data_IF_806967835357
#
_entry.id   IF_806967835357
#
_cell.length_a   1.000
_cell.length_b   1.000
_cell.length_c   1.000
_cell.angle_alpha   90.00
_cell.angle_beta   90.00
_cell.angle_gamma   90.00
#
_symmetry.space_group_name_H-M   'P 1'
#
loop_
_entity.id
_entity.type
_entity.pdbx_description
1 polymer ?
#
# COMPACT_ATOMS: atom_id res chain seq x y z
N UNK A 1 -7.15 -74.56 54.46
CA UNK A 1 -5.85 -73.85 55.02
C UNK A 1 -6.05 -72.61 55.36
N UNK A 2 -5.36 -72.83 55.90
CA UNK A 2 -4.87 -70.59 56.92
C UNK A 2 -5.13 -70.13 56.38
N UNK A 3 -5.95 -69.16 57.32
CA UNK A 3 -5.73 -68.01 58.72
C UNK A 3 -4.91 -66.85 57.89
N UNK A 4 -4.86 -65.42 58.03
CA UNK A 4 -5.18 -64.72 58.81
C UNK A 4 -5.52 -63.37 58.79
N UNK A 5 -6.07 -62.72 59.32
CA UNK A 5 -6.02 -61.44 60.37
C UNK A 5 -5.22 -60.24 59.65
N UNK A 6 -6.05 -58.98 59.96
CA UNK A 6 -5.58 -57.46 60.89
C UNK A 6 -4.54 -56.62 59.43
N UNK A 7 -4.75 -55.43 59.80
CA UNK A 7 -4.86 -54.41 60.35
C UNK A 7 -4.22 -53.05 59.95
N UNK A 8 -5.15 -51.95 60.94
CA UNK A 8 -4.42 -50.38 61.24
C UNK A 8 -4.94 -49.56 59.78
N UNK A 9 -5.93 -48.56 60.44
CA UNK A 9 -6.41 -47.28 60.23
C UNK A 9 -5.07 -46.40 60.56
N UNK A 10 -4.71 -45.58 58.75
CA UNK A 10 -3.98 -43.78 59.46
C UNK A 10 -4.83 -43.31 58.63
N UNK A 11 -5.33 -42.19 59.71
CA UNK A 11 -5.87 -40.78 59.28
C UNK A 11 -4.64 -39.97 58.72
N UNK A 12 -4.22 -39.06 57.23
CA UNK A 12 -4.19 -37.98 57.36
C UNK A 12 -4.67 -37.33 56.47
N UNK A 13 -4.76 -36.05 57.10
CA UNK A 13 -5.59 -34.63 56.54
C UNK A 13 -4.49 -33.90 55.40
N UNK A 14 -4.87 -33.42 54.31
CA UNK A 14 -4.34 -32.38 53.92
C UNK A 14 -5.56 -31.68 52.33
N UNK A 15 -6.56 -30.74 53.08
CA UNK A 15 -6.17 -29.94 52.54
C UNK A 15 -7.67 -29.22 50.69
N UNK A 16 -8.56 -28.75 50.72
CA UNK A 16 -8.80 -28.53 49.53
C UNK A 16 -8.32 -27.90 48.40
N UNK A 17 -8.35 -28.78 46.72
CA UNK A 17 -7.67 -27.85 45.80
C UNK A 17 -8.43 -26.84 45.56
N UNK A 18 -8.01 -25.50 45.27
CA UNK A 18 -7.99 -24.51 45.20
C UNK A 18 -7.46 -24.93 43.53
N UNK A 19 -8.45 -24.79 42.15
CA UNK A 19 -8.22 -24.97 40.87
C UNK A 19 -8.29 -23.51 40.44
N UNK A 20 -7.54 -22.89 40.42
CA UNK A 20 -7.52 -21.24 39.46
C UNK A 20 -8.09 -21.64 37.86
N UNK A 21 -8.77 -20.50 38.05
CA UNK A 21 -9.38 -19.56 37.42
C UNK A 21 -8.14 -19.89 35.97
N UNK A 22 -8.47 -19.93 34.90
CA UNK A 22 -7.77 -19.52 33.61
C UNK A 22 -7.89 -18.06 33.45
N UNK A 23 -7.02 -17.36 33.44
CA UNK A 23 -6.55 -16.47 32.89
C UNK A 23 -6.51 -16.73 31.53
N UNK A 24 -7.68 -16.29 30.71
CA UNK A 24 -8.23 -16.04 29.26
C UNK A 24 -7.22 -14.23 29.27
N UNK A 25 -6.11 -14.13 27.78
CA UNK A 25 -5.66 -13.42 27.60
C UNK A 25 -6.69 -12.08 27.06
N UNK A 26 -7.04 -11.22 28.49
CA UNK A 26 -8.13 -10.18 27.72
C UNK A 26 -7.12 -8.90 27.43
N UNK A 27 -5.66 -8.72 27.08
CA UNK A 27 -5.08 -7.71 26.27
C UNK A 27 -5.43 -7.30 25.08
N UNK A 28 -6.34 -8.04 24.25
CA UNK A 28 -7.15 -7.78 22.81
C UNK A 28 -8.01 -7.03 22.90
N UNK A 29 -9.47 -6.98 23.89
CA UNK A 29 -10.28 -6.28 24.22
C UNK A 29 -10.33 -4.88 25.25
N UNK A 30 -9.11 -4.93 26.19
CA UNK A 30 -8.76 -3.96 26.77
C UNK A 30 -8.26 -2.85 25.51
N UNK A 31 -7.26 -3.26 24.91
CA UNK A 31 -6.86 -2.35 23.90
C UNK A 31 -7.41 -1.78 22.93
N UNK A 32 -8.06 -2.16 22.42
CA UNK A 32 -9.04 -1.67 20.82
C UNK A 32 -10.25 -0.77 21.44
N UNK A 33 -10.58 -1.18 23.27
CA UNK A 33 -11.57 -0.27 23.98
C UNK A 33 -10.97 1.22 24.10
N UNK A 34 -10.01 0.96 24.53
CA UNK A 34 -8.99 2.05 25.09
C UNK A 34 -8.58 3.68 24.01
N UNK A 35 -8.12 2.71 22.66
CA UNK A 35 -7.74 3.34 21.36
C UNK A 35 -9.28 4.14 20.91
N UNK A 36 -10.41 3.46 21.14
CA UNK A 36 -11.64 3.94 20.47
C UNK A 36 -12.23 5.11 21.28
N UNK A 37 -11.68 4.96 22.51
CA UNK A 37 -11.97 6.09 24.00
C UNK A 37 -11.11 6.94 23.87
N UNK A 38 -9.69 6.92 23.69
CA UNK A 38 -8.80 8.27 23.32
C UNK A 38 -8.97 8.63 21.91
N UNK A 39 -9.41 8.19 20.83
CA UNK A 39 -10.07 8.79 19.43
C UNK A 39 -11.39 9.76 19.48
N UNK A 40 -12.03 9.03 20.29
CA UNK A 40 -13.70 10.15 21.02
C UNK A 40 -13.20 11.31 21.86
N UNK A 41 -12.04 11.36 22.64
CA UNK A 41 -11.95 12.17 23.41
C UNK A 41 -10.61 13.45 22.63
N UNK A 42 -10.02 13.09 21.51
CA UNK A 42 -9.86 13.87 20.42
C UNK A 42 -8.03 13.79 20.66
N UNK A 43 -7.65 13.33 21.71
CA UNK A 43 -6.18 12.73 22.33
C UNK A 43 -5.27 11.92 21.34
N UNK A 44 -4.29 12.66 20.82
CA UNK A 44 -3.14 12.30 19.77
C UNK A 44 -2.85 10.87 20.46
N UNK A 45 -2.58 9.94 19.41
CA UNK A 45 -1.86 8.62 20.32
C UNK A 45 -0.69 9.00 20.40
N UNK A 46 -0.01 8.65 21.54
CA UNK A 46 1.14 8.83 22.46
C UNK A 46 2.25 8.36 21.53
N UNK A 47 3.81 8.91 21.43
CA UNK A 47 4.52 7.85 20.70
C UNK A 47 5.42 7.13 20.80
N UNK A 48 5.06 6.87 22.03
CA UNK A 48 5.75 5.43 22.38
C UNK A 48 4.58 3.98 22.17
N UNK A 49 3.52 4.24 21.46
CA UNK A 49 2.39 3.11 21.28
C UNK A 49 2.98 2.64 19.49
N UNK A 50 3.48 1.47 19.68
CA UNK A 50 3.71 0.83 18.18
C UNK A 50 2.93 1.07 17.03
N UNK A 51 3.02 1.60 15.51
CA UNK A 51 2.26 1.90 14.66
C UNK A 51 1.74 0.58 14.36
N UNK A 52 0.71 0.05 14.74
CA UNK A 52 -0.01 -1.33 14.56
C UNK A 52 -0.85 -1.15 13.30
N UNK A 53 -0.52 -0.06 12.09
CA UNK A 53 -1.44 -0.18 10.66
C UNK A 53 0.16 -0.31 10.21
N UNK A 54 1.14 0.00 10.61
CA UNK A 54 2.10 -0.31 9.18
C UNK A 54 1.89 -1.90 8.21
N UNK A 55 1.80 -2.94 9.08
CA UNK A 55 1.96 -4.52 8.42
C UNK A 55 0.38 -4.23 7.14
N UNK A 56 -0.86 -3.64 7.36
CA UNK A 56 -1.79 -3.44 6.54
C UNK A 56 -1.44 -2.24 5.70
N UNK A 57 -0.89 -1.06 6.12
CA UNK A 57 0.15 0.04 4.64
C UNK A 57 0.44 -0.97 3.64
N UNK A 58 1.85 -1.46 4.38
CA UNK A 58 2.42 -2.27 3.14
C UNK A 58 1.81 -3.57 2.50
N UNK A 59 0.50 -4.07 2.93
CA UNK A 59 0.12 -5.08 2.40
C UNK A 59 -0.79 -4.05 1.30
N UNK A 60 -1.31 -3.23 1.92
CA UNK A 60 -2.55 -2.36 0.88
C UNK A 60 -1.44 -2.20 -0.60
N UNK A 61 -0.37 -1.34 0.03
CA UNK A 61 0.47 -0.70 -0.99
C UNK A 61 1.13 -1.76 -1.82
N UNK A 62 1.29 -2.71 -1.43
CA UNK A 62 1.91 -4.23 -2.20
C UNK A 62 0.81 -4.83 -3.27
N UNK A 63 -0.64 -4.90 -2.62
CA UNK A 63 -1.02 -5.03 -3.68
C UNK A 63 -2.20 -3.77 -4.54
N UNK A 64 -1.95 -2.90 -4.36
CA UNK A 64 -2.04 -1.38 -5.44
C UNK A 64 -0.97 -1.88 -6.94
N UNK A 65 0.44 -1.97 -6.42
CA UNK A 65 1.34 -2.12 -7.18
C UNK A 65 1.68 -3.11 -7.99
N UNK A 66 0.88 -4.25 -7.35
CA UNK A 66 1.03 -5.58 -7.97
C UNK A 66 0.00 -6.07 -8.74
N UNK A 67 -1.31 -5.36 -8.55
CA UNK A 67 -3.19 -5.44 -9.21
C UNK A 67 -3.54 -4.61 -9.67
N UNK A 68 -3.33 -4.73 -11.16
CA UNK A 68 -3.15 -3.35 -12.25
C UNK A 68 -4.70 -3.81 -12.82
N UNK A 69 -5.53 -3.69 -11.92
CA UNK A 69 -6.88 -3.78 -12.52
C UNK A 69 -8.35 -2.83 -12.11
N UNK A 70 -9.59 -2.62 -13.03
CA UNK A 70 -10.36 -1.76 -12.66
C UNK A 70 -10.58 -2.10 -10.95
N UNK A 71 -11.02 -3.67 -10.97
CA UNK A 71 -11.92 -3.57 -8.97
C UNK A 71 -10.79 -2.86 -8.02
N UNK A 72 -9.65 -3.86 -8.22
CA UNK A 72 -8.79 -3.33 -7.27
C UNK A 72 -8.60 -1.45 -7.30
N UNK A 73 -8.88 -0.57 -8.15
CA UNK A 73 -8.28 0.89 -8.10
C UNK A 73 -9.96 1.21 -7.37
N UNK A 74 -10.66 0.90 -7.96
CA UNK A 74 -12.06 1.02 -7.37
C UNK A 74 -12.06 0.85 -5.47
N UNK A 75 -11.62 -0.29 -5.38
CA UNK A 75 -11.16 -0.67 -4.01
C UNK A 75 -10.28 0.25 -3.26
N UNK A 76 -9.03 0.23 -3.42
CA UNK A 76 -8.11 0.86 -2.83
C UNK A 76 -7.68 2.16 -3.12
N UNK A 77 -8.13 3.18 -3.93
CA UNK A 77 -8.25 4.56 -4.08
C UNK A 77 -9.60 5.19 -3.53
N UNK A 78 -9.54 6.07 -2.58
CA UNK A 78 -10.84 6.84 -2.11
C UNK A 78 -11.06 7.62 -3.29
N UNK A 79 -12.24 7.96 -3.24
CA UNK A 79 -13.55 8.77 -4.18
C UNK A 79 -12.77 9.95 -4.47
N UNK A 80 -12.43 10.91 -4.16
CA UNK A 80 -11.46 11.96 -3.43
C UNK A 80 -9.65 11.79 -3.74
N UNK A 81 -9.58 10.91 -4.24
CA UNK A 81 -8.28 10.30 -4.36
C UNK A 81 -7.48 11.57 -5.65
N UNK A 82 -5.94 12.16 -4.92
CA UNK A 82 -5.64 12.63 -5.69
C UNK A 82 -4.21 12.10 -5.75
N UNK A 83 -4.20 12.56 -7.31
CA UNK A 83 -2.24 12.15 -7.55
C UNK A 83 -1.84 13.75 -8.01
N UNK A 84 -0.09 14.17 -7.23
CA UNK A 84 0.25 15.56 -7.33
C UNK A 84 1.52 15.09 -7.49
N UNK A 85 1.59 15.54 -8.96
CA UNK A 85 2.91 15.46 -9.92
C UNK A 85 3.67 16.60 -9.50
N UNK A 86 5.19 16.53 -8.66
CA UNK A 86 5.25 18.01 -8.56
C UNK A 86 6.76 17.80 -9.91
N UNK A 87 6.88 19.16 -10.32
CA UNK A 87 8.09 19.44 -11.27
C UNK A 87 8.03 20.85 -11.54
N UNK A 88 7.96 21.14 -12.66
CA UNK A 88 8.54 22.80 -13.13
C UNK A 88 6.75 23.24 -13.38
N UNK A 89 5.52 22.44 -13.48
CA UNK A 89 4.16 23.04 -13.01
C UNK A 89 3.82 21.17 -12.38
N UNK A 90 3.51 21.71 -11.24
CA UNK A 90 2.13 21.14 -10.62
C UNK A 90 1.04 20.63 -11.32
N UNK A 91 0.63 19.28 -11.64
CA UNK A 91 -0.31 18.54 -12.17
C UNK A 91 -1.02 17.68 -10.90
N UNK A 92 -2.74 17.48 -10.73
CA UNK A 92 -2.86 17.07 -10.45
C UNK A 92 -3.84 16.09 -11.04
N UNK A 93 -3.83 15.00 -10.67
CA UNK A 93 -5.08 13.90 -11.39
C UNK A 93 -5.85 13.12 -10.49
N UNK A 94 -7.38 13.02 -11.01
CA UNK A 94 -8.32 12.01 -9.91
C UNK A 94 -8.14 11.05 -10.14
N UNK A 95 -8.70 10.35 -9.40
CA UNK A 95 -8.82 8.36 -9.42
C UNK A 95 -9.26 8.48 -10.95
N UNK A 96 -10.39 8.94 -11.59
CA UNK A 96 -10.19 8.40 -13.26
C UNK A 96 -9.23 8.58 -14.36
N UNK A 97 -8.32 9.81 -13.87
CA UNK A 97 -7.50 10.22 -14.60
C UNK A 97 -6.15 9.22 -14.35
N UNK A 98 -6.18 8.59 -13.08
CA UNK A 98 -5.27 7.65 -12.98
C UNK A 98 -5.14 6.61 -13.84
N UNK A 99 -6.87 5.85 -13.57
CA UNK A 99 -7.14 4.77 -13.61
C UNK A 99 -6.83 4.82 -15.36
N UNK A 100 -7.18 5.62 -16.48
CA UNK A 100 -7.12 5.91 -17.69
C UNK A 100 -5.84 5.88 -17.88
N UNK A 101 -5.19 6.75 -17.30
CA UNK A 101 -3.59 6.88 -17.76
C UNK A 101 -2.65 4.98 -17.70
N UNK A 102 -3.06 3.91 -16.59
CA UNK A 102 -2.82 2.67 -16.68
C UNK A 102 -3.47 1.77 -17.46
N UNK A 103 -4.92 1.90 -16.91
CA UNK A 103 -5.73 0.76 -17.50
C UNK A 103 -6.22 0.97 -19.41
N UNK A 104 -6.27 1.90 -19.76
CA UNK A 104 -6.70 2.75 -21.13
C UNK A 104 -5.89 2.73 -22.31
N UNK A 105 -4.51 3.52 -21.63
CA UNK A 105 -3.40 3.97 -22.45
C UNK A 105 -2.47 2.82 -22.10
N UNK A 106 -1.47 2.24 -20.99
CA UNK A 106 -0.28 1.89 -20.66
C UNK A 106 -0.37 0.35 -20.84
N UNK A 107 -1.43 -0.41 -20.12
CA UNK A 107 -1.52 -1.96 -20.14
C UNK A 107 -1.62 -2.40 -21.41
N UNK A 108 -2.98 -1.80 -22.33
CA UNK A 108 -3.27 -1.92 -23.86
C UNK A 108 -1.88 -2.00 -24.49
N UNK A 109 -1.16 -1.21 -24.17
CA UNK A 109 0.00 -0.68 -25.60
C UNK A 109 1.50 -1.42 -25.03
N UNK A 110 1.46 -1.69 -23.52
CA UNK A 110 2.63 -2.85 -22.55
C UNK A 110 1.58 -3.95 -21.74
N UNK A 111 1.80 -5.01 -22.77
CA UNK A 111 0.96 -6.18 -21.71
C UNK A 111 1.93 -6.51 -20.67
N UNK A 112 2.84 -6.87 -20.53
CA UNK A 112 3.81 -6.89 -19.37
C UNK A 112 3.96 -5.98 -18.69
N UNK A 113 3.36 -4.65 -18.68
CA UNK A 113 3.48 -3.68 -17.76
C UNK A 113 4.02 -4.06 -16.55
N UNK A 114 4.93 -3.34 -15.81
CA UNK A 114 5.39 -4.16 -14.45
C UNK A 114 5.58 -3.03 -13.80
N UNK A 115 4.96 -2.73 -12.85
CA UNK A 115 5.62 -1.90 -11.18
C UNK A 115 6.46 -2.97 -10.23
N UNK A 116 7.67 -2.57 -10.12
CA UNK A 116 8.86 -2.91 -9.19
C UNK A 116 8.39 -1.91 -7.92
N UNK A 117 8.47 -2.40 -6.70
CA UNK A 117 7.79 -1.28 -5.35
C UNK A 117 8.45 -1.95 -4.02
N UNK A 118 9.00 -0.77 -3.22
CA UNK A 118 9.64 -0.86 -1.86
C UNK A 118 8.84 0.14 -1.02
N UNK A 119 8.58 -0.80 0.11
CA UNK A 119 8.17 0.65 0.78
C UNK A 119 8.38 -0.28 2.34
N UNK A 120 8.89 0.51 3.46
CA UNK A 120 8.80 -0.05 4.86
C UNK A 120 7.34 0.12 5.81
N UNK A 121 6.35 1.03 4.95
CA UNK A 121 5.06 1.68 5.54
C UNK A 121 4.82 2.48 6.47
N UNK A 122 6.09 2.71 6.98
CA UNK A 122 6.40 3.78 8.19
C UNK A 122 5.60 5.25 7.59
N UNK A 123 4.94 5.64 8.44
CA UNK A 123 4.62 7.08 8.22
C UNK A 123 5.52 8.13 8.87
N UNK A 124 5.52 9.40 8.10
CA UNK A 124 6.18 10.64 8.87
C UNK A 124 5.12 11.32 9.04
N UNK A 125 5.77 12.53 10.38
CA UNK A 125 4.48 13.39 10.81
C UNK A 125 3.21 14.09 10.43
N UNK A 126 3.66 13.84 8.98
CA UNK A 126 2.37 14.68 8.20
C UNK A 126 1.36 13.28 7.52
N UNK A 127 1.83 12.15 8.04
CA UNK A 127 0.98 10.94 7.67
C UNK A 127 1.31 10.26 6.51
N UNK A 128 2.01 10.75 5.42
CA UNK A 128 2.51 9.51 4.05
C UNK A 128 3.87 9.03 4.29
N UNK A 129 3.26 7.69 3.62
CA UNK A 129 4.68 6.86 3.68
C UNK A 129 5.28 7.08 2.42
N UNK A 130 6.50 6.61 2.40
CA UNK A 130 7.27 6.90 1.09
C UNK A 130 7.22 5.55 0.76
N UNK A 131 7.22 5.24 -0.87
CA UNK A 131 6.85 4.12 -1.51
C UNK A 131 7.98 4.38 -3.04
N UNK A 132 9.10 3.57 -3.25
CA UNK A 132 10.16 3.79 -4.43
C UNK A 132 9.51 2.49 -5.67
N UNK A 133 9.23 3.14 -6.73
CA UNK A 133 9.04 2.38 -7.56
C UNK A 133 9.01 2.35 -8.68
N UNK A 134 9.41 1.97 -9.40
CA UNK A 134 9.94 1.35 -11.12
C UNK A 134 8.79 0.81 -12.05
N UNK A 135 9.10 1.49 -13.22
CA UNK A 135 8.17 1.09 -14.18
C UNK A 135 9.30 0.18 -14.94
N UNK A 136 8.66 -1.24 -15.62
CA UNK A 136 9.45 -1.51 -16.57
C UNK A 136 8.30 -2.49 -17.21
N UNK A 137 8.74 -2.53 -18.80
CA UNK A 137 8.02 -3.88 -19.75
C UNK A 137 8.56 -3.71 -21.22
N UNK A 138 7.28 -3.88 -22.34
CA UNK A 138 7.86 -4.29 -23.42
C UNK A 138 6.70 -3.94 -24.28
N UNK A 139 6.86 -3.08 -24.92
CA UNK A 139 5.81 -1.90 -26.15
C UNK A 139 5.04 -3.21 -27.34
N UNK A 140 4.98 -3.84 -26.88
CA UNK A 140 4.00 -4.93 -28.13
C UNK A 140 2.64 -4.91 -28.40
N UNK A 141 2.36 -4.14 -28.00
CA UNK A 141 0.18 -4.48 -27.73
C UNK A 141 0.09 -3.35 -29.12
N UNK A 142 -1.32 -2.40 -28.01
CA UNK A 142 -1.63 -1.62 -29.07
C UNK A 142 -0.90 -0.27 -29.45
N UNK A 143 -1.07 0.66 -30.05
CA UNK A 143 -0.45 2.37 -29.69
C UNK A 143 -0.64 2.72 -28.72
N UNK A 144 0.93 3.58 -27.80
CA UNK A 144 0.79 4.10 -26.78
C UNK A 144 -0.21 5.50 -27.39
N UNK A 145 -1.05 6.20 -25.72
CA UNK A 145 -1.61 7.00 -26.67
C UNK A 145 -1.56 8.03 -25.08
N UNK A 146 -1.20 9.22 -25.36
CA UNK A 146 -1.07 10.21 -23.67
C UNK A 146 -2.11 11.46 -24.93
N UNK A 147 -3.12 12.13 -24.11
CA UNK A 147 -3.38 13.39 -24.23
C UNK A 147 -2.70 14.07 -24.44
N UNK A 148 -2.79 14.99 -25.60
CA UNK A 148 -1.97 16.38 -26.40
C UNK A 148 -0.86 15.88 -26.82
N UNK A 149 -0.61 14.32 -27.15
CA UNK A 149 0.45 13.98 -27.70
C UNK A 149 0.40 12.65 -29.33
N UNK A 150 0.77 12.52 -30.24
CA UNK A 150 0.44 11.58 -31.26
C UNK A 150 0.61 10.38 -30.58
N UNK A 151 -0.15 9.60 -31.21
CA UNK A 151 -0.17 8.31 -30.56
C UNK A 151 1.51 7.67 -31.17
N UNK A 152 2.12 6.76 -30.55
CA UNK A 152 3.20 5.85 -30.72
C UNK A 152 2.28 4.44 -31.09
N UNK A 153 2.79 3.83 -32.44
CA UNK A 153 2.81 2.23 -32.88
C UNK A 153 3.50 1.57 -31.76
N UNK A 154 3.55 0.44 -32.03
CA UNK A 154 4.23 -0.85 -31.01
C UNK A 154 5.48 -0.79 -31.83
N UNK A 155 6.26 -0.35 -30.94
CA UNK A 155 7.97 -0.11 -31.26
C UNK A 155 8.84 -1.40 -30.83
N UNK A 156 8.11 -2.35 -30.10
CA UNK A 156 8.97 -3.48 -29.66
C UNK A 156 10.26 -3.36 -28.80
N UNK A 157 10.03 -1.85 -27.93
CA UNK A 157 11.28 -1.96 -27.46
C UNK A 157 10.88 -1.95 -26.26
N UNK A 158 11.94 -2.59 -25.11
CA UNK A 158 12.12 -2.54 -23.29
C UNK A 158 12.45 -1.28 -22.87
N UNK A 159 11.57 -1.17 -22.15
CA UNK A 159 12.22 -0.14 -21.34
C UNK A 159 12.08 0.07 -19.67
N UNK A 160 12.83 0.65 -18.76
CA UNK A 160 13.05 0.16 -17.85
C UNK A 160 13.12 2.40 -17.10
N UNK A 161 12.14 2.25 -16.67
CA UNK A 161 12.20 3.97 -16.48
C UNK A 161 13.44 4.18 -14.93
N UNK A 162 13.72 5.56 -14.83
CA UNK A 162 14.13 5.85 -13.28
C UNK A 162 13.26 5.42 -11.89
N UNK A 163 14.13 5.16 -11.07
CA UNK A 163 13.23 5.08 -10.00
C UNK A 163 12.46 6.51 -9.68
N UNK A 164 11.01 6.48 -8.95
CA UNK A 164 10.48 7.10 -8.33
C UNK A 164 10.12 7.09 -6.60
N UNK A 165 10.07 8.33 -6.21
CA UNK A 165 9.77 8.10 -4.92
C UNK A 165 8.85 8.73 -4.69
N UNK A 166 7.70 8.14 -4.26
CA UNK A 166 5.73 8.51 -4.14
C UNK A 166 5.43 8.65 -2.52
N UNK A 167 5.26 9.48 -1.82
CA UNK A 167 4.67 9.91 -0.68
C UNK A 167 3.00 9.54 -0.92
N UNK A 168 2.75 8.51 -0.40
CA UNK A 168 1.79 8.00 -0.47
C UNK A 168 1.07 8.00 1.33
N UNK A 169 -0.30 8.81 1.03
CA UNK A 169 -1.18 9.12 2.23
C UNK A 169 -2.42 8.00 2.25
N UNK A 170 -2.11 7.29 3.34
CA UNK A 170 -3.24 5.95 3.48
C UNK A 170 -4.35 6.24 4.57
N UNK A 171 -5.41 6.72 4.92
CA UNK A 171 -6.58 6.66 5.58
C UNK A 171 -7.82 5.66 5.27
N UNK A 172 -8.18 5.09 6.69
CA UNK A 172 -9.17 4.25 6.81
C UNK A 172 -8.90 3.37 5.81
N UNK A 173 -7.85 2.52 4.99
CA UNK A 173 -7.53 1.35 4.96
C UNK A 173 -7.50 1.68 2.70
N UNK A 174 -7.92 3.35 2.81
CA UNK A 174 -7.40 3.26 1.04
C UNK A 174 -6.77 4.79 0.72
N UNK A 175 -6.09 4.71 -0.03
CA UNK A 175 -4.99 5.32 -0.80
C UNK A 175 -6.18 6.59 -1.34
N UNK A 176 -5.52 8.07 -0.24
CA UNK A 176 -6.31 9.67 -0.53
C UNK A 176 -5.44 10.27 -1.34
N UNK A 177 -3.89 10.02 -1.23
CA UNK A 177 -3.52 11.48 -2.34
C UNK A 177 -1.84 10.20 -2.41
N UNK A 178 -1.12 10.73 -3.57
CA UNK A 178 -0.20 10.21 -3.71
C UNK A 178 0.84 11.32 -4.47
N UNK A 179 2.03 11.99 -3.93
CA UNK A 179 2.92 13.30 -4.04
C UNK A 179 4.28 12.37 -4.95
N UNK A 180 3.87 12.29 -6.03
CA UNK A 180 5.19 11.76 -7.05
C UNK A 180 6.17 13.14 -6.69
N UNK A 181 7.80 12.89 -5.94
CA UNK A 181 8.53 13.27 -6.44
C UNK A 181 9.39 14.12 -7.64
N UNK A 182 9.82 15.30 -7.70
CA UNK A 182 10.34 15.80 -8.84
C UNK A 182 11.61 14.72 -9.12
N UNK A 183 11.60 13.90 -10.51
CA UNK A 183 12.78 12.96 -10.38
C UNK A 183 12.86 13.02 -12.06
N UNK A 184 14.26 12.47 -13.09
CA UNK A 184 14.49 13.09 -13.68
C UNK A 184 14.36 11.59 -14.57
N UNK A 185 13.75 11.21 -15.86
CA UNK A 185 13.09 10.22 -16.75
C UNK A 185 12.51 9.51 -16.24
N UNK A 186 11.58 9.40 -15.36
CA UNK A 186 10.53 9.21 -15.05
C UNK A 186 8.89 9.18 -15.75
N UNK A 187 7.69 8.70 -14.72
CA UNK A 187 6.34 9.43 -15.15
C UNK A 187 5.66 9.15 -16.54
N UNK A 188 5.03 9.62 -17.20
CA UNK A 188 4.45 9.41 -18.45
C UNK A 188 4.90 9.51 -19.68
N UNK A 189 5.91 11.04 -19.26
CA UNK A 189 6.47 11.48 -20.73
C UNK A 189 7.72 10.74 -20.53
N UNK A 190 8.27 10.44 -19.89
CA UNK A 190 9.47 9.59 -19.98
C UNK A 190 9.44 8.24 -20.45
N UNK A 191 8.46 7.77 -20.09
CA UNK A 191 7.47 6.03 -21.18
C UNK A 191 7.65 6.45 -22.39
N UNK A 192 6.85 8.00 -22.77
CA UNK A 192 6.74 7.96 -23.89
C UNK A 192 7.98 8.63 -24.89
N UNK A 193 8.79 8.96 -24.56
CA UNK A 193 9.87 9.28 -25.07
C UNK A 193 10.80 8.04 -25.19
N UNK A 194 10.70 6.76 -24.13
CA UNK A 194 11.80 5.72 -24.17
C UNK A 194 11.35 4.93 -25.28
N UNK A 195 9.53 4.64 -25.57
CA UNK A 195 9.05 3.99 -26.66
C UNK A 195 9.18 4.79 -27.41
N UNK A 196 9.72 6.17 -27.94
CA UNK A 196 10.36 6.65 -29.41
C UNK A 196 9.10 7.98 -29.47
N UNK A 197 8.77 8.19 -28.83
CA UNK A 197 7.74 9.56 -28.92
C UNK A 197 8.77 11.07 -28.84
N UNK A 198 8.70 11.68 -29.57
CA UNK A 198 9.04 13.24 -30.08
C UNK A 198 8.09 14.11 -29.11
N UNK A 199 8.41 14.05 -28.03
CA UNK A 199 7.90 15.51 -27.67
C UNK A 199 8.29 17.08 -28.04
N UNK A 200 7.24 17.31 -28.15
CA UNK A 200 7.56 19.16 -29.02
C UNK A 200 8.41 19.84 -28.01
N UNK A 201 9.24 20.31 -28.37
CA UNK A 201 9.53 21.17 -27.97
C UNK A 201 9.09 22.96 -27.75
N UNK A 202 8.87 23.20 -26.43
CA UNK A 202 7.70 24.43 -26.32
C UNK A 202 8.97 25.34 -26.93
N UNK A 203 9.33 25.43 -28.25
CA UNK A 203 9.63 26.98 -28.98
C UNK A 203 9.04 27.44 -29.96
N UNK A 204 7.57 27.82 -29.77
CA UNK A 204 6.75 27.76 -30.40
C UNK A 204 5.42 29.33 -29.89
N UNK A 205 6.04 29.79 -29.15
CA UNK A 205 5.42 31.17 -28.77
C UNK A 205 6.46 32.02 -28.66
#
# INVERSE_FOLDING_TARGET
MAAALGGQLLFNVSQPAVSSSGRESGSGKLEVQAFKFMKQLGLKKPAFLPDFGKDKRVALLDRFYTNADEATYNELLADDFELVSVGKKTETYNKQQWKDLLLKYTLPAIPDFNFTHATDGSKDDEGYCIVTVQATGHHTGKPFELPGLPPIPASNKRFALAEEKIKVKVEDGQIKQMVILPVKNAGPLALYKALGGKVPSSNAA
#
